data_IF_822542556464
#
_entry.id   IF_822542556464
#
_cell.length_a   1.000
_cell.length_b   1.000
_cell.length_c   1.000
_cell.angle_alpha   90.00
_cell.angle_beta   90.00
_cell.angle_gamma   90.00
#
_symmetry.space_group_name_H-M   'P 1'
#
loop_
_entity.id
_entity.type
_entity.pdbx_description
1 polymer ?
#
# COMPACT_ATOMS: atom_id res chain seq x y z
N UNK A 1 10.61 -6.13 -0.08
CA UNK A 1 11.43 -7.45 0.54
C UNK A 1 12.17 -7.48 -0.45
N UNK A 2 13.46 -7.98 0.20
CA UNK A 2 14.77 -8.31 -1.03
C UNK A 2 15.93 -9.98 -0.09
N UNK A 3 16.73 -10.02 -1.10
CA UNK A 3 17.14 -11.48 -0.42
C UNK A 3 18.63 -11.38 0.27
N UNK A 4 19.08 -9.64 0.66
CA UNK A 4 20.24 -9.19 1.49
C UNK A 4 19.89 -7.78 1.60
N UNK A 5 21.03 -7.43 2.29
CA UNK A 5 20.95 -5.70 2.59
C UNK A 5 21.85 -4.98 1.18
N UNK A 6 21.62 -5.75 0.30
CA UNK A 6 22.34 -5.22 -0.51
C UNK A 6 21.62 -3.88 -1.22
N UNK A 7 19.93 -4.27 -1.22
CA UNK A 7 19.12 -2.94 -1.56
C UNK A 7 18.83 -1.83 -0.63
N UNK A 8 19.65 -0.34 -0.86
CA UNK A 8 19.51 0.17 -0.19
C UNK A 8 18.46 1.63 -0.47
N UNK A 9 18.22 1.90 -1.88
CA UNK A 9 17.95 2.44 -2.25
C UNK A 9 16.93 1.92 -3.55
N UNK A 10 16.04 2.75 -4.17
CA UNK A 10 15.66 2.72 -5.25
C UNK A 10 16.60 2.28 -6.77
N UNK A 11 17.65 3.02 -6.85
CA UNK A 11 18.54 3.15 -8.19
C UNK A 11 19.13 1.84 -7.90
N UNK A 12 19.38 0.89 -6.54
CA UNK A 12 20.01 -0.95 -6.66
C UNK A 12 18.90 -1.43 -7.12
N UNK A 13 17.65 -1.02 -7.54
CA UNK A 13 17.09 -1.65 -8.24
C UNK A 13 17.30 -2.16 -10.02
N UNK A 14 18.00 -1.27 -10.51
CA UNK A 14 18.56 -1.27 -12.00
C UNK A 14 19.13 -2.59 -12.32
N UNK A 15 18.64 -2.98 -13.12
CA UNK A 15 19.06 -4.35 -13.88
C UNK A 15 18.20 -5.30 -13.32
N UNK A 16 17.44 -5.38 -11.53
CA UNK A 16 17.20 -6.41 -10.99
C UNK A 16 15.47 -7.12 -11.81
N UNK A 17 15.15 -8.22 -11.24
CA UNK A 17 14.06 -8.77 -11.40
C UNK A 17 12.79 -8.36 -10.09
N UNK A 18 11.99 -7.62 -10.10
CA UNK A 18 11.02 -7.03 -9.14
C UNK A 18 9.47 -8.26 -9.24
N UNK A 19 9.40 -8.84 -8.32
CA UNK A 19 8.35 -9.70 -8.51
C UNK A 19 7.30 -9.01 -7.51
N UNK A 20 6.03 -8.39 -8.40
CA UNK A 20 4.72 -7.48 -8.18
C UNK A 20 3.45 -8.15 -8.59
N UNK A 21 2.69 -7.80 -7.69
CA UNK A 21 0.96 -8.47 -8.06
C UNK A 21 0.13 -7.60 -8.73
N UNK A 22 -0.82 -7.47 -9.55
CA UNK A 22 -1.74 -6.74 -9.79
C UNK A 22 -1.53 -5.41 -10.80
N UNK A 23 -1.37 -5.80 -11.76
CA UNK A 23 -0.74 -5.26 -13.08
C UNK A 23 -1.72 -3.93 -13.69
N UNK A 24 -1.50 -2.50 -13.57
CA UNK A 24 -1.91 -1.28 -13.90
C UNK A 24 -2.79 -0.73 -12.63
N UNK A 25 -2.98 -1.39 -11.20
CA UNK A 25 -3.32 -1.23 -9.85
C UNK A 25 -2.08 -1.00 -9.25
N UNK A 26 -2.66 -0.32 -8.07
CA UNK A 26 -2.33 1.07 -6.93
C UNK A 26 -1.09 0.42 -7.15
N UNK A 27 -0.31 -0.92 -6.50
CA UNK A 27 0.56 -0.83 -5.97
C UNK A 27 1.65 -0.73 -7.08
N UNK A 28 1.03 -1.20 -8.13
CA UNK A 28 1.78 -1.27 -9.43
C UNK A 28 2.11 0.04 -9.85
N UNK A 29 1.22 0.96 -10.51
CA UNK A 29 1.12 2.26 -10.19
C UNK A 29 2.23 3.54 -9.10
N UNK A 30 1.47 2.93 -7.83
CA UNK A 30 2.29 3.58 -6.95
C UNK A 30 4.44 3.86 -6.83
N UNK A 31 4.38 1.97 -7.41
CA UNK A 31 5.69 1.89 -7.61
C UNK A 31 6.41 2.67 -8.98
N UNK A 32 5.76 2.55 -10.12
CA UNK A 32 6.41 3.12 -10.89
C UNK A 32 6.18 4.82 -11.01
N UNK A 33 5.40 5.14 -9.97
CA UNK A 33 6.11 6.62 -9.63
C UNK A 33 6.83 6.75 -8.86
N UNK A 34 7.53 6.28 -8.05
CA UNK A 34 8.41 6.52 -6.88
C UNK A 34 9.63 5.83 -7.67
N UNK A 35 9.69 4.75 -9.30
CA UNK A 35 10.94 4.60 -9.92
C UNK A 35 11.52 5.91 -10.57
N UNK A 36 10.37 6.21 -11.24
CA UNK A 36 10.48 7.39 -12.02
C UNK A 36 10.83 8.53 -11.37
N UNK A 37 10.40 8.84 -10.50
CA UNK A 37 11.13 9.59 -9.69
C UNK A 37 12.59 9.92 -9.11
N UNK A 38 13.37 8.53 -8.88
CA UNK A 38 14.40 8.36 -8.92
C UNK A 38 15.28 8.09 -9.63
N UNK A 39 14.75 8.37 -11.24
CA UNK A 39 15.58 8.34 -12.74
C UNK A 39 15.28 6.90 -13.15
N UNK A 40 14.63 6.26 -12.41
CA UNK A 40 14.91 5.05 -13.49
C UNK A 40 13.64 4.66 -14.36
N UNK A 41 14.00 4.25 -15.37
CA UNK A 41 12.85 4.14 -16.11
C UNK A 41 12.05 2.51 -15.81
N UNK A 42 10.80 2.48 -15.56
CA UNK A 42 9.88 0.68 -15.27
C UNK A 42 9.98 0.09 -15.70
N UNK A 43 9.76 0.35 -17.83
CA UNK A 43 10.21 -0.65 -18.59
C UNK A 43 11.07 -0.82 -18.89
N UNK A 44 12.13 -0.09 -18.55
CA UNK A 44 13.52 -0.53 -19.24
C UNK A 44 14.94 -0.58 -18.40
N UNK A 45 14.93 -0.09 -17.25
CA UNK A 45 15.88 0.08 -16.60
C UNK A 45 15.59 -1.28 -15.17
N UNK A 46 14.42 -1.61 -14.99
CA UNK A 46 14.03 -2.85 -14.25
C UNK A 46 13.18 -3.95 -14.99
N UNK A 47 13.38 -5.31 -14.26
CA UNK A 47 12.31 -6.13 -15.25
C UNK A 47 11.61 -6.70 -14.41
N UNK A 48 9.85 -6.12 -14.70
CA UNK A 48 8.55 -5.82 -13.58
C UNK A 48 7.96 -7.26 -14.15
N UNK A 49 8.33 -8.72 -12.94
CA UNK A 49 7.37 -9.64 -13.21
C UNK A 49 6.21 -10.37 -12.41
N UNK A 50 4.90 -10.04 -13.27
CA UNK A 50 4.01 -9.72 -12.59
C UNK A 50 3.70 -11.22 -12.34
N UNK A 51 2.69 -11.20 -11.25
CA UNK A 51 2.33 -12.29 -10.36
C UNK A 51 0.92 -12.08 -10.20
N UNK A 52 -0.05 -13.35 -9.74
CA UNK A 52 -1.21 -13.42 -10.63
C UNK A 52 -2.33 -12.88 -8.86
N UNK A 53 -1.62 -12.76 -7.76
CA UNK A 53 -1.86 -12.11 -6.60
C UNK A 53 -0.61 -12.15 -5.55
N UNK A 54 -0.98 -11.30 -4.32
CA UNK A 54 0.24 -11.00 -3.07
C UNK A 54 0.53 -12.35 -2.58
N UNK A 55 -0.73 -12.90 -2.61
CA UNK A 55 -0.26 -14.64 -2.23
C UNK A 55 0.57 -15.81 -2.59
N UNK A 56 0.14 -15.68 -3.93
CA UNK A 56 1.38 -15.85 -4.59
C UNK A 56 2.63 -15.82 -5.00
N UNK A 57 2.95 -14.22 -4.73
CA UNK A 57 4.15 -13.62 -4.87
C UNK A 57 5.17 -14.28 -3.33
N UNK A 58 4.47 -14.85 -2.22
CA UNK A 58 5.29 -14.92 -1.67
C UNK A 58 6.23 -16.54 -1.45
N UNK A 59 5.41 -17.30 -1.75
CA UNK A 59 5.99 -18.80 -2.25
C UNK A 59 7.19 -18.75 -3.58
N UNK A 60 6.42 -18.00 -4.02
CA UNK A 60 7.37 -17.71 -5.65
C UNK A 60 8.59 -17.24 -5.65
N UNK A 61 8.82 -15.89 -4.53
CA UNK A 61 10.01 -15.08 -3.85
C UNK A 61 11.11 -16.15 -3.42
N UNK A 62 10.12 -17.22 -2.16
CA UNK A 62 11.07 -17.55 -1.26
C UNK A 62 11.41 -18.71 -2.11
N UNK A 63 11.07 -19.15 -2.82
CA UNK A 63 11.78 -20.45 -4.21
C UNK A 63 12.69 -19.82 -4.92
N UNK A 64 13.66 -18.29 -5.04
CA UNK A 64 14.15 -18.06 -5.64
C UNK A 64 13.64 -16.93 -7.35
N UNK A 65 12.71 -17.21 -6.97
CA UNK A 65 12.13 -16.67 -8.14
C UNK A 65 12.25 -14.94 -7.93
N UNK A 66 12.70 -13.69 -8.72
CA UNK A 66 13.11 -12.77 -8.68
C UNK A 66 13.82 -12.29 -7.60
N UNK A 67 14.93 -10.87 -7.63
CA UNK A 67 15.73 -10.39 -6.77
C UNK A 67 15.11 -9.82 -6.13
N UNK A 68 13.81 -9.32 -5.88
CA UNK A 68 13.22 -8.19 -4.71
C UNK A 68 11.59 -9.00 -5.22
N UNK A 69 11.25 -8.55 -4.06
CA UNK A 69 9.36 -8.16 -4.15
C UNK A 69 9.06 -7.14 -3.72
N UNK A 70 8.04 -6.85 -4.58
CA UNK A 70 6.34 -5.75 -3.58
C UNK A 70 5.49 -6.57 -2.89
N UNK A 71 6.02 -6.34 -1.67
CA UNK A 71 4.89 -6.73 -0.68
C UNK A 71 3.97 -5.86 -0.05
N UNK A 72 2.97 -6.18 0.43
CA UNK A 72 2.33 -5.27 1.33
C UNK A 72 1.78 -5.96 2.91
N UNK A 73 2.05 -5.26 3.75
CA UNK A 73 0.77 -6.13 5.18
C UNK A 73 0.05 -7.39 4.97
N UNK A 74 -0.55 -7.94 5.54
CA UNK A 74 0.45 -8.46 6.37
C UNK A 74 1.46 -9.92 5.71
N UNK A 75 1.53 -9.85 4.14
CA UNK A 75 2.18 -10.43 3.53
C UNK A 75 3.55 -10.29 3.25
N UNK A 76 4.32 -9.22 3.67
CA UNK A 76 5.42 -9.09 3.79
C UNK A 76 5.58 -9.74 5.01
N UNK A 77 4.86 -9.63 6.80
CA UNK A 77 5.29 -10.35 7.73
C UNK A 77 5.22 -11.98 7.85
N UNK A 78 4.34 -12.19 6.95
CA UNK A 78 3.92 -13.97 6.55
C UNK A 78 5.34 -14.26 5.79
N UNK A 79 5.63 -13.63 4.86
CA UNK A 79 6.61 -14.11 4.07
C UNK A 79 7.89 -13.80 4.87
N UNK A 80 8.55 -13.35 5.55
CA UNK A 80 10.26 -13.18 6.79
C UNK A 80 9.38 -14.82 7.58
N UNK A 81 8.17 -14.63 8.32
CA UNK A 81 7.87 -15.94 9.14
C UNK A 81 8.63 -17.07 8.03
N UNK A 82 7.52 -17.52 7.08
CA UNK A 82 8.15 -18.79 6.19
C UNK A 82 9.38 -18.56 5.50
N UNK A 83 10.33 -17.90 5.84
CA UNK A 83 11.53 -17.33 5.26
C UNK A 83 12.27 -18.54 6.33
N UNK A 84 12.10 -17.62 7.10
CA UNK A 84 12.32 -18.02 8.57
C UNK A 84 13.07 -19.37 9.06
N UNK A 85 11.48 -19.93 9.12
CA UNK A 85 11.11 -21.38 9.06
C UNK A 85 12.22 -22.06 8.12
N UNK A 86 12.61 -21.89 7.14
CA UNK A 86 13.10 -22.32 5.48
C UNK A 86 14.19 -22.16 5.70
N UNK A 87 15.41 -21.31 6.50
CA UNK A 87 16.43 -21.17 6.40
C UNK A 87 16.53 -20.07 4.98
N UNK A 88 15.75 -19.62 4.39
CA UNK A 88 15.86 -18.96 3.58
C UNK A 88 15.99 -16.99 3.57
N UNK A 89 17.32 -16.48 3.47
CA UNK A 89 17.66 -15.10 3.77
C UNK A 89 16.28 -13.92 2.85
N UNK A 90 15.96 -13.36 3.64
CA UNK A 90 14.88 -12.10 3.24
C UNK A 90 14.77 -11.20 4.29
N UNK A 91 14.75 -9.94 3.63
CA UNK A 91 14.42 -8.30 4.74
C UNK A 91 14.22 -7.58 3.58
N UNK A 92 13.03 -6.83 4.85
CA UNK A 92 12.46 -5.49 4.20
C UNK A 92 13.54 -4.88 4.30
N UNK A 93 13.57 -4.14 2.70
CA UNK A 93 14.66 -3.55 2.41
C UNK A 93 14.33 -2.14 2.00
N UNK A 94 13.20 -1.91 1.49
CA UNK A 94 12.97 -0.27 1.24
C UNK A 94 11.05 -0.32 1.81
N UNK A 95 10.50 0.70 1.92
CA UNK A 95 9.18 1.30 2.38
C UNK A 95 8.54 2.42 1.08
N UNK A 96 7.61 1.85 0.36
CA UNK A 96 7.86 2.51 -0.99
C UNK A 96 6.44 3.37 -0.62
N UNK A 97 6.18 3.38 0.68
CA UNK A 97 5.34 4.60 1.21
C UNK A 97 5.88 5.71 1.59
N UNK A 98 7.01 5.48 2.34
CA UNK A 98 8.62 6.51 2.99
C UNK A 98 9.26 6.92 1.98
N UNK A 99 9.56 6.50 0.66
CA UNK A 99 10.20 7.25 -0.56
C UNK A 99 9.22 7.94 -1.05
N UNK A 100 7.96 7.61 -1.43
CA UNK A 100 6.91 8.49 -1.81
C UNK A 100 6.50 10.24 -0.99
N UNK A 101 6.54 9.36 0.29
CA UNK A 101 6.08 10.64 1.45
C UNK A 101 7.62 11.58 1.45
N UNK A 102 9.06 11.24 1.18
CA UNK A 102 9.92 11.80 1.21
C UNK A 102 9.97 12.98 0.14
N UNK A 103 9.55 12.44 -1.33
CA UNK A 103 9.30 13.09 -2.71
C UNK A 103 8.19 14.47 -2.20
N UNK A 104 7.01 13.92 -1.41
CA UNK A 104 5.94 14.62 -1.37
C UNK A 104 6.18 15.93 -0.45
N UNK A 105 6.72 15.55 0.38
CA UNK A 105 6.71 16.12 1.55
C UNK A 105 5.65 15.85 2.74
N UNK A 106 4.84 15.35 2.66
CA UNK A 106 3.73 14.51 3.40
C UNK A 106 3.75 13.61 3.94
N UNK A 107 4.89 13.03 4.47
CA UNK A 107 5.50 11.92 5.76
C UNK A 107 5.09 10.62 4.42
N UNK A 108 5.13 9.58 5.30
CA UNK A 108 4.46 8.15 4.88
C UNK A 108 3.20 8.13 4.86
N UNK A 109 2.34 8.99 3.94
CA UNK A 109 0.96 8.91 3.30
C UNK A 109 1.02 9.12 2.01
N UNK A 110 -0.15 7.84 1.58
CA UNK A 110 -0.31 7.52 0.51
C UNK A 110 -2.07 7.58 0.50
N UNK A 111 -2.88 8.24 -0.36
CA UNK A 111 -4.39 7.85 -0.15
C UNK A 111 -4.79 7.11 -0.74
N UNK A 112 -4.60 6.03 -0.92
CA UNK A 112 -4.76 4.77 -1.48
C UNK A 112 -6.20 4.26 -1.37
N UNK A 113 -6.77 4.26 -0.52
CA UNK A 113 -8.15 3.26 0.07
C UNK A 113 -9.05 4.49 0.53
N UNK A 114 -10.23 4.88 0.12
CA UNK A 114 -11.35 5.73 0.56
C UNK A 114 -12.62 4.90 0.79
N UNK A 115 -13.47 5.47 1.51
CA UNK A 115 -15.15 5.30 1.49
C UNK A 115 -15.96 6.19 0.96
N UNK A 116 -16.68 5.61 -0.36
CA UNK A 116 -17.88 6.45 -0.96
C UNK A 116 -19.07 6.39 -0.68
N UNK A 117 -19.89 7.07 -0.78
CA UNK A 117 -21.30 7.36 -0.53
C UNK A 117 -21.56 7.65 -1.84
N UNK A 118 -22.92 7.12 -2.33
CA UNK A 118 -23.56 7.92 -3.56
C UNK A 118 -24.41 9.32 -2.77
N UNK A 119 -24.40 10.59 -3.34
CA UNK A 119 -25.47 11.50 -3.18
C UNK A 119 -26.35 11.59 -2.45
N UNK A 120 -27.79 11.08 -3.30
CA UNK A 120 -28.93 10.07 -2.67
C UNK A 120 -28.73 9.99 -1.56
N UNK A 121 -27.76 9.08 -0.99
CA UNK A 121 -28.00 8.22 0.62
C UNK A 121 -27.20 9.64 1.29
N UNK A 122 -26.32 10.19 0.79
CA UNK A 122 -25.49 11.32 2.05
C UNK A 122 -26.86 12.28 1.95
N UNK A 123 -27.95 12.71 1.08
CA UNK A 123 -28.77 13.42 1.60
C UNK A 123 -29.89 12.75 2.39
N UNK A 124 -30.11 11.65 2.39
CA UNK A 124 -31.08 10.57 2.67
C UNK A 124 -30.50 10.44 4.22
N UNK A 125 -29.79 10.54 4.32
CA UNK A 125 -28.53 9.72 5.67
C UNK A 125 -27.68 10.42 6.03
N UNK A 126 -27.56 11.81 6.42
CA UNK A 126 -26.48 12.19 6.87
C UNK A 126 -25.47 11.78 7.76
N UNK A 127 -26.27 11.67 8.72
CA UNK A 127 -25.71 11.29 10.43
C UNK A 127 -25.54 10.30 10.06
N UNK A 128 -26.28 8.97 9.25
CA UNK A 128 -25.84 8.38 9.30
C UNK A 128 -24.16 7.91 8.57
N UNK A 129 -24.21 8.65 7.46
CA UNK A 129 -22.44 9.07 7.04
C UNK A 129 -21.44 9.81 8.02
N UNK A 130 -21.79 10.10 8.50
CA UNK A 130 -21.26 11.04 9.82
C UNK A 130 -20.67 9.89 11.44
N UNK A 131 -21.68 9.13 11.25
CA UNK A 131 -21.58 8.13 12.17
C UNK A 131 -20.81 7.23 11.95
N UNK A 132 -20.84 6.54 10.57
CA UNK A 132 -19.77 5.75 10.14
C UNK A 132 -18.01 5.80 10.20
N UNK A 133 -17.91 7.65 9.26
CA UNK A 133 -16.93 7.62 9.53
C UNK A 133 -16.74 7.94 11.17
N UNK A 134 -16.76 8.73 11.79
CA UNK A 134 -16.51 8.15 13.03
C UNK A 134 -16.06 6.84 14.18
N UNK A 135 -17.08 6.42 13.58
CA UNK A 135 -16.64 4.86 13.80
C UNK A 135 -15.41 4.45 13.13
N UNK A 136 -15.27 4.37 12.32
CA UNK A 136 -13.85 4.39 11.17
C UNK A 136 -12.69 5.45 12.06
N UNK A 137 -13.03 6.45 12.47
CA UNK A 137 -11.87 6.82 13.11
C UNK A 137 -11.28 5.95 14.56
N UNK A 138 -12.78 5.73 15.18
CA UNK A 138 -12.22 5.70 16.37
C UNK A 138 -11.83 3.57 16.01
N UNK A 139 -12.01 3.20 15.01
CA UNK A 139 -11.71 1.85 15.27
C UNK A 139 -10.25 1.74 14.51
N UNK A 140 -9.88 2.78 13.68
CA UNK A 140 -8.67 2.98 13.22
C UNK A 140 -7.23 3.17 14.39
N UNK A 141 -7.69 3.77 15.59
CA UNK A 141 -7.30 4.03 16.70
C UNK A 141 -7.06 3.39 17.64
N UNK A 142 -7.90 2.18 17.66
CA UNK A 142 -7.81 1.08 18.55
C UNK A 142 -7.40 -0.52 17.78
N UNK A 143 -6.79 -0.29 16.54
CA UNK A 143 -6.15 -0.87 15.81
C UNK A 143 -4.86 -1.26 16.14
N UNK A 144 -3.99 -0.30 16.88
CA UNK A 144 -2.86 0.05 17.41
C UNK A 144 -2.57 0.28 18.87
N UNK A 145 -3.84 0.48 19.39
CA UNK A 145 -4.08 0.48 20.82
C UNK A 145 -4.06 -1.16 21.57
N UNK A 146 -4.40 -2.04 20.58
CA UNK A 146 -4.38 -3.50 20.97
C UNK A 146 -4.24 -4.08 20.16
N UNK A 147 -2.57 -4.67 19.56
CA UNK A 147 -2.91 -5.45 18.41
C UNK A 147 -3.18 -6.97 18.32
N UNK A 148 -3.55 -7.38 19.43
CA UNK A 148 -3.79 -8.48 19.37
C UNK A 148 -4.85 -8.82 19.60
N UNK A 149 -5.85 -8.19 20.02
CA UNK A 149 -7.22 -7.76 19.93
C UNK A 149 -7.45 -7.44 18.45
N UNK A 150 -7.02 -6.87 17.94
CA UNK A 150 -6.78 -5.88 16.07
C UNK A 150 -6.83 -7.13 16.13
N UNK A 151 -5.82 -8.53 15.31
CA UNK A 151 -5.06 -9.31 15.18
C UNK A 151 -6.61 -10.37 15.11
N UNK A 152 -7.09 -10.70 16.33
CA UNK A 152 -8.40 -11.67 16.64
C UNK A 152 -9.56 -11.36 15.91
N UNK A 153 -9.71 -10.17 15.68
CA UNK A 153 -11.13 -9.70 14.98
C UNK A 153 -10.49 -9.69 13.41
N UNK A 154 -9.53 -9.45 12.80
CA UNK A 154 -8.79 -9.05 11.74
C UNK A 154 -8.61 -10.23 11.24
N UNK A 155 -8.00 -11.22 11.78
CA UNK A 155 -7.27 -12.89 11.26
C UNK A 155 -8.36 -13.90 10.27
N UNK A 156 -9.22 -13.91 11.05
CA UNK A 156 -10.34 -14.32 10.29
C UNK A 156 -10.86 -14.31 9.04
N UNK A 157 -11.32 -12.89 8.81
CA UNK A 157 -11.14 -12.47 7.66
C UNK A 157 -10.39 -12.21 6.51
N UNK A 158 -9.14 -12.31 6.50
CA UNK A 158 -8.05 -12.18 5.73
C UNK A 158 -8.01 -14.38 5.67
N UNK A 159 -8.10 -14.94 6.49
CA UNK A 159 -7.80 -16.35 6.23
C UNK A 159 -6.49 -16.28 7.15
N UNK A 160 -6.00 -15.63 7.81
CA UNK A 160 -4.42 -15.88 8.35
C UNK A 160 -4.30 -16.35 9.94
N UNK A 161 -3.20 -16.55 10.60
CA UNK A 161 -3.20 -17.04 11.83
C UNK A 161 -2.97 -15.28 12.35
N UNK A 162 -3.88 -15.54 13.20
CA UNK A 162 -3.55 -13.87 14.34
C UNK A 162 -2.57 -13.56 14.59
N UNK A 163 -1.65 -14.28 14.93
CA UNK A 163 0.42 -13.96 15.08
C UNK A 163 0.74 -12.96 14.08
N UNK A 164 0.21 -13.42 13.01
CA UNK A 164 0.78 -12.99 11.48
C UNK A 164 0.22 -11.48 11.62
N UNK A 165 -1.20 -11.60 11.81
CA UNK A 165 -1.40 -9.84 11.77
C UNK A 165 -1.07 -9.22 12.51
N UNK A 166 -1.23 -9.66 14.23
CA UNK A 166 -0.71 -8.80 15.09
C UNK A 166 0.57 -8.52 14.99
N UNK A 167 1.99 -9.16 14.34
CA UNK A 167 3.29 -9.11 14.09
C UNK A 167 3.17 -8.09 12.83
N UNK A 168 2.26 -7.88 11.82
CA UNK A 168 2.23 -7.04 11.08
C UNK A 168 1.78 -5.45 11.60
N UNK A 169 1.19 -5.27 12.28
CA UNK A 169 1.01 -4.09 12.66
C UNK A 169 1.92 -2.66 12.75
N UNK A 170 3.36 -2.91 13.69
CA UNK A 170 4.08 -2.11 13.43
C UNK A 170 4.60 -1.68 11.83
N UNK A 171 4.21 -2.55 10.99
CA UNK A 171 4.71 -1.83 9.48
C UNK A 171 2.88 -1.62 8.56
N UNK A 172 2.01 -1.21 9.61
CA UNK A 172 0.73 -1.08 8.87
C UNK A 172 0.88 0.78 9.03
N UNK A 173 0.41 1.94 8.10
CA UNK A 173 -0.07 3.02 7.96
C UNK A 173 -1.27 3.30 7.78
N UNK A 174 -1.87 3.66 9.37
CA UNK A 174 -2.86 4.32 8.85
C UNK A 174 -4.03 5.39 9.93
N UNK A 175 -4.44 5.74 9.24
CA UNK A 175 -4.74 7.00 9.44
C UNK A 175 -6.14 7.64 8.62
N UNK A 176 -7.25 7.49 9.45
CA UNK A 176 -8.69 7.84 9.75
C UNK A 176 -8.86 9.29 9.50
N UNK A 177 -8.65 9.82 8.22
CA UNK A 177 -9.44 11.20 8.35
C UNK A 177 -10.24 11.36 7.00
N UNK A 178 -11.28 12.66 6.97
CA UNK A 178 -12.60 13.27 6.57
C UNK A 178 -11.66 13.10 5.08
N UNK A 179 -12.10 12.92 3.59
CA UNK A 179 -12.04 13.34 2.37
C UNK A 179 -11.50 14.85 2.22
N UNK A 180 -12.22 15.54 2.89
CA UNK A 180 -12.16 17.03 3.00
C UNK A 180 -10.53 17.29 3.50
N UNK A 181 -10.36 16.79 4.64
CA UNK A 181 -9.09 17.07 5.11
C UNK A 181 -8.32 15.97 4.86
N UNK A 182 -8.28 15.37 3.68
CA UNK A 182 -7.23 14.55 3.05
C UNK A 182 -6.81 14.53 1.33
N UNK A 183 -7.96 16.52 1.07
CA UNK A 183 -8.19 16.62 -0.34
C UNK A 183 -6.77 17.23 -0.41
N UNK A 184 -5.93 17.59 -0.13
CA UNK A 184 -4.60 18.24 -0.89
C UNK A 184 -3.35 16.54 -0.96
N UNK A 185 -3.81 15.82 0.26
CA UNK A 185 -3.39 14.30 -0.27
C UNK A 185 -3.64 13.88 -1.42
N UNK A 186 -5.26 13.69 -1.52
CA UNK A 186 -5.92 12.76 -2.80
C UNK A 186 -5.45 13.68 -3.76
N UNK A 187 -5.25 15.09 -4.27
CA UNK A 187 -4.91 16.11 -4.90
C UNK A 187 -3.55 15.74 -5.62
N UNK A 188 -2.65 15.70 -4.63
CA UNK A 188 -1.46 15.07 -5.30
C UNK A 188 -1.34 14.01 -5.82
N UNK A 189 -1.97 13.20 -4.82
CA UNK A 189 -1.73 11.46 -5.44
C UNK A 189 -2.41 11.59 -6.90
N UNK A 190 -3.68 12.21 -7.06
CA UNK A 190 -4.52 11.96 -8.82
C UNK A 190 -3.21 12.70 -9.84
N UNK A 191 -2.79 13.55 -9.18
CA UNK A 191 -1.79 14.37 -10.20
C UNK A 191 -0.39 13.46 -10.34
N UNK A 192 -0.05 12.85 -9.68
CA UNK A 192 0.91 12.07 -9.64
C UNK A 192 0.68 10.99 -11.04
N UNK A 193 -0.72 10.04 -10.49
CA UNK A 193 -0.78 9.39 -11.24
C UNK A 193 -1.30 9.69 -12.71
N UNK A 194 -1.75 10.99 -12.86
CA UNK A 194 -2.17 11.36 -14.31
C UNK A 194 -0.73 11.80 -15.20
N UNK A 195 0.45 11.84 -13.88
CA UNK A 195 1.93 12.05 -14.97
C UNK A 195 2.00 10.93 -15.58
N UNK A 196 1.63 9.33 -14.88
CA UNK A 196 1.66 8.20 -15.62
C UNK A 196 0.79 8.06 -16.93
N UNK A 197 -0.57 8.51 -16.49
CA UNK A 197 -1.77 7.71 -17.42
C UNK A 197 -3.03 8.99 -17.23
N UNK A 198 -2.84 9.93 -17.63
CA UNK A 198 -4.28 10.96 -17.43
C UNK A 198 -5.62 9.85 -17.39
N UNK A 199 -5.96 8.89 -17.88
CA UNK A 199 -7.24 8.39 -17.67
C UNK A 199 -7.23 6.87 -16.77
N UNK A 200 -6.03 7.28 -15.74
CA UNK A 200 -5.87 6.28 -14.51
C UNK A 200 -7.53 6.47 -13.60
N UNK A 201 -7.02 8.58 -13.53
CA UNK A 201 -8.19 9.24 -13.14
C UNK A 201 -9.28 9.85 -13.24
N UNK A 202 -9.66 9.35 -14.97
CA UNK A 202 -10.34 9.83 -15.79
C UNK A 202 -9.65 11.37 -16.06
N UNK A 203 -8.88 11.90 -15.75
CA UNK A 203 -8.17 12.88 -16.68
C UNK A 203 -8.39 14.57 -16.51
N UNK A 204 -8.94 14.35 -14.94
CA UNK A 204 -8.90 15.50 -13.75
C UNK A 204 -8.85 15.21 -12.14
N UNK A 205 -8.26 16.15 -11.80
CA UNK A 205 -9.22 15.72 -10.40
C UNK A 205 -10.19 16.37 -9.89
N UNK A 206 -10.88 15.63 -9.18
CA UNK A 206 -12.67 16.00 -8.26
C UNK A 206 -12.83 17.44 -8.03
N UNK A 207 -13.38 17.79 -8.00
CA UNK A 207 -14.18 18.82 -7.89
C UNK A 207 -14.37 19.16 -6.18
N UNK A 208 -14.70 20.05 -5.78
CA UNK A 208 -14.89 20.18 -4.14
C UNK A 208 -15.97 19.28 -4.20
N UNK A 209 -16.84 19.14 -4.52
CA UNK A 209 -18.18 18.25 -3.96
C UNK A 209 -17.97 16.72 -4.17
N UNK A 210 -16.17 16.02 -4.39
CA UNK A 210 -16.08 14.70 -4.24
C UNK A 210 -15.89 14.72 -3.03
N UNK A 211 -15.35 16.01 -1.96
CA UNK A 211 -14.70 15.33 -0.73
C UNK A 211 -15.61 15.91 0.11
N UNK A 212 -16.24 14.79 0.95
CA UNK A 212 -16.84 14.96 1.92
C UNK A 212 -15.99 15.68 3.50
N UNK A 213 -16.69 15.71 4.31
CA UNK A 213 -16.27 16.32 5.80
C UNK A 213 -15.70 17.59 5.51
#
# INVERSE_FOLDING_TARGET
MARDDSVNSLADLAGKTVLLSNRHEAPDLLFRIVLGWEGLDPDRDVTLDYVGSPGEAVPLFLSGRGDVAIMHEPAATAALIQAGKAGVPIVRALDVTEVYGAHTGRGPRVPQVGLAVSEAFLDAAPEVVAAAHAACVEAGAEVFADPDAAAATTAPLLGLPDAIVARSLPWVHLDVVSARDAQADIALYFENLMQLDPGIVGGAVPDDAFFWG
#
